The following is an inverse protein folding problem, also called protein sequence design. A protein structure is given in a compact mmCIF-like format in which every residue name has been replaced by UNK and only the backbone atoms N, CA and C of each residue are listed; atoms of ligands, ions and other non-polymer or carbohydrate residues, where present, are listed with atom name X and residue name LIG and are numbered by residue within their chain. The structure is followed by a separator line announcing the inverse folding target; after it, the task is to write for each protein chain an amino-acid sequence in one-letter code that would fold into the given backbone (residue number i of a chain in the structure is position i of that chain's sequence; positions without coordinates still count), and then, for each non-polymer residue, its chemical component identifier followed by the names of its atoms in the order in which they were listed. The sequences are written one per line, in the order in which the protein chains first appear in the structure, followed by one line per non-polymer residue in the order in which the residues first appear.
data_IF_564582038578
#
_entry.id   IF_564582038578
#
_cell.length_a   1.000
_cell.length_b   1.000
_cell.length_c   1.000
_cell.angle_alpha   90.00
_cell.angle_beta   90.00
_cell.angle_gamma   90.00
#
_symmetry.space_group_name_H-M   'P 1'
#
loop_
_entity.id
_entity.type
_entity.pdbx_description
1 polymer ?
#
# COMPACT_ATOMS: atom_id res chain seq x y z
N UNK A 1 23.51 -10.16 10.34
CA UNK A 1 22.42 -10.24 11.58
C UNK A 1 22.90 -9.89 12.94
N UNK A 2 23.81 -10.96 13.53
CA UNK A 2 24.46 -11.03 14.55
C UNK A 2 24.92 -9.87 15.80
N UNK A 3 25.70 -8.58 14.88
CA UNK A 3 26.08 -7.90 15.34
C UNK A 3 25.29 -6.63 15.51
N UNK A 4 24.26 -6.44 14.32
CA UNK A 4 23.06 -5.94 14.25
C UNK A 4 22.48 -5.69 15.12
N UNK A 5 21.61 -6.75 15.54
CA UNK A 5 20.96 -7.09 16.37
C UNK A 5 21.27 -6.48 17.60
N UNK A 6 22.43 -6.13 18.06
CA UNK A 6 23.30 -5.75 19.71
C UNK A 6 22.99 -4.72 19.38
N UNK A 7 23.20 -3.84 18.28
CA UNK A 7 23.38 -2.35 18.35
C UNK A 7 22.47 -1.72 19.06
N UNK A 8 22.67 -0.35 19.25
CA UNK A 8 21.62 -0.18 20.73
C UNK A 8 20.42 1.09 19.36
N UNK A 9 19.18 0.60 20.21
CA UNK A 9 17.96 1.02 19.28
C UNK A 9 18.34 2.64 18.97
N UNK A 10 19.05 3.63 19.50
CA UNK A 10 19.28 4.68 19.14
C UNK A 10 19.90 5.51 18.14
N UNK A 11 20.83 4.12 18.31
CA UNK A 11 22.02 4.12 17.20
C UNK A 11 21.63 3.91 15.65
N UNK A 12 20.52 2.75 15.72
CA UNK A 12 19.51 2.27 14.21
C UNK A 12 18.97 3.69 14.20
N UNK A 13 18.02 3.73 15.15
CA UNK A 13 16.90 5.01 14.83
C UNK A 13 17.64 6.22 13.96
N UNK A 14 19.06 6.70 14.36
CA UNK A 14 20.02 7.87 14.23
C UNK A 14 20.57 7.72 12.25
N UNK A 15 20.51 6.57 11.92
CA UNK A 15 20.62 5.95 10.59
C UNK A 15 19.70 6.30 9.69
N UNK A 16 18.30 6.05 10.33
CA UNK A 16 16.94 6.75 9.54
C UNK A 16 16.79 8.08 9.94
N UNK A 17 17.23 8.55 10.52
CA UNK A 17 16.81 10.15 10.60
C UNK A 17 17.60 10.87 9.85
N UNK A 18 18.81 10.46 10.01
CA UNK A 18 20.06 11.33 9.03
C UNK A 18 19.75 10.26 7.70
N UNK A 19 18.83 10.39 6.85
CA UNK A 19 18.87 9.50 5.84
C UNK A 19 17.22 10.06 5.42
N UNK A 20 16.35 10.64 6.42
CA UNK A 20 15.38 11.53 6.20
C UNK A 20 15.86 12.97 6.00
N UNK A 21 16.92 13.38 6.76
CA UNK A 21 17.29 14.60 6.14
C UNK A 21 18.01 14.74 5.17
N UNK A 22 18.93 13.79 4.88
CA UNK A 22 19.68 14.32 3.35
C UNK A 22 18.39 13.44 2.26
N UNK A 23 17.48 13.33 2.55
CA UNK A 23 16.34 13.02 1.16
C UNK A 23 15.64 13.76 1.17
N UNK A 24 15.07 14.73 2.49
CA UNK A 24 14.74 15.97 2.34
C UNK A 24 15.14 16.83 1.51
N UNK A 25 16.69 16.99 1.41
CA UNK A 25 17.62 18.17 0.94
C UNK A 25 17.59 17.65 -0.29
N UNK A 26 17.75 16.55 -0.84
CA UNK A 26 17.66 16.14 -2.29
C UNK A 26 16.28 15.56 -2.95
N UNK A 27 15.01 16.16 -2.05
CA UNK A 27 13.66 15.80 -2.33
C UNK A 27 13.50 15.50 -4.40
N UNK A 28 14.14 16.62 -4.63
CA UNK A 28 13.70 16.83 -6.36
C UNK A 28 14.52 15.56 -7.04
N UNK A 29 15.31 15.23 -6.58
CA UNK A 29 15.97 14.22 -7.40
C UNK A 29 15.47 12.86 -7.25
N UNK A 30 15.01 12.31 -5.96
CA UNK A 30 14.40 11.30 -5.79
C UNK A 30 13.34 11.62 -6.46
N UNK A 31 12.40 12.35 -6.36
CA UNK A 31 11.02 12.91 -6.66
C UNK A 31 11.49 12.79 -8.73
N UNK A 32 12.09 13.16 -9.25
CA UNK A 32 12.39 13.40 -10.87
C UNK A 32 12.91 11.99 -11.18
N UNK A 33 13.40 11.05 -10.22
CA UNK A 33 13.57 9.42 -10.91
C UNK A 33 12.25 8.64 -11.11
N UNK A 34 11.65 9.21 -9.91
CA UNK A 34 10.30 8.53 -10.05
C UNK A 34 9.25 8.83 -11.15
N UNK A 35 9.74 9.63 -11.79
CA UNK A 35 8.67 10.84 -13.03
C UNK A 35 9.53 10.26 -14.46
N UNK A 36 11.07 10.11 -14.25
CA UNK A 36 11.94 9.09 -15.64
C UNK A 36 10.89 7.45 -15.45
N UNK A 37 10.98 6.93 -14.52
CA UNK A 37 11.31 5.48 -14.56
C UNK A 37 10.15 4.84 -14.03
N UNK A 38 8.75 5.50 -13.58
CA UNK A 38 7.55 4.95 -13.59
C UNK A 38 6.31 5.93 -13.80
N UNK A 39 6.56 6.82 -14.42
CA UNK A 39 5.85 7.86 -15.32
C UNK A 39 4.97 9.04 -14.48
N UNK A 40 5.24 8.39 -13.35
CA UNK A 40 4.40 9.74 -11.87
C UNK A 40 4.47 11.34 -12.41
N UNK A 41 3.22 12.18 -12.44
CA UNK A 41 3.38 13.50 -12.44
C UNK A 41 4.39 13.92 -11.11
N UNK A 42 4.27 15.48 -11.35
CA UNK A 42 5.04 15.36 -10.39
C UNK A 42 4.80 15.97 -8.60
N UNK A 43 3.41 16.04 -8.88
CA UNK A 43 2.41 16.22 -7.35
C UNK A 43 2.71 14.78 -6.98
N UNK A 44 2.00 13.55 -7.61
CA UNK A 44 2.34 12.18 -6.91
C UNK A 44 4.14 11.96 -6.99
N UNK A 45 4.78 12.39 -7.87
CA UNK A 45 6.25 11.81 -7.17
C UNK A 45 6.64 12.55 -6.04
N UNK A 46 6.32 13.61 -5.46
CA UNK A 46 6.88 14.49 -4.46
C UNK A 46 5.99 13.77 -3.46
N UNK A 47 4.83 13.84 -3.38
CA UNK A 47 4.00 13.02 -2.44
C UNK A 47 4.60 11.48 -2.01
N UNK A 48 5.26 10.67 -2.64
CA UNK A 48 5.95 9.54 -2.79
C UNK A 48 7.32 9.78 -1.71
N UNK A 49 7.79 10.99 -2.56
CA UNK A 49 9.32 11.50 -1.61
C UNK A 49 9.01 11.92 -0.51
N UNK A 50 7.66 12.51 0.21
CA UNK A 50 7.47 13.17 1.50
C UNK A 50 6.80 11.89 2.33
N UNK A 51 6.18 10.86 2.02
CA UNK A 51 5.67 9.36 2.38
C UNK A 51 7.14 8.94 2.97
N UNK A 52 8.09 8.55 1.77
CA UNK A 52 9.51 7.74 2.07
C UNK A 52 9.92 8.31 4.05
N UNK A 53 10.26 9.64 3.69
CA UNK A 53 10.68 10.49 4.70
C UNK A 53 9.85 10.51 6.07
N UNK A 54 8.80 10.48 5.41
CA UNK A 54 8.03 10.05 6.89
C UNK A 54 8.03 8.95 7.28
N UNK A 55 8.29 7.88 6.99
CA UNK A 55 8.21 6.46 7.12
C UNK A 55 9.56 6.22 8.03
N UNK A 56 10.71 6.93 7.38
CA UNK A 56 11.72 7.00 8.19
C UNK A 56 11.76 7.78 9.71
N UNK A 57 11.29 8.65 9.70
CA UNK A 57 11.00 9.09 10.81
C UNK A 57 9.66 8.75 11.89
N UNK A 58 8.98 8.38 11.35
CA UNK A 58 7.80 7.66 12.30
C UNK A 58 8.40 6.38 12.59
N UNK A 59 9.24 5.23 12.23
CA UNK A 59 9.75 4.52 12.74
C UNK A 59 10.83 4.42 13.29
N UNK A 60 11.46 5.37 13.20
CA UNK A 60 12.73 5.53 13.78
C UNK A 60 12.46 5.71 15.51
N UNK A 61 11.04 6.58 15.73
CA UNK A 61 10.74 6.90 17.02
C UNK A 61 9.58 5.85 17.48
N UNK A 62 9.15 5.33 16.34
CA UNK A 62 8.74 4.13 17.59
C UNK A 62 9.49 3.18 17.44
N UNK A 63 10.55 2.80 17.04
CA UNK A 63 11.67 1.91 17.46
C UNK A 63 12.14 2.13 18.86
N UNK A 64 12.38 3.29 19.00
CA UNK A 64 12.52 3.29 20.65
C UNK A 64 11.28 3.02 21.72
N UNK A 65 10.41 3.76 21.18
CA UNK A 65 9.16 2.99 21.89
C UNK A 65 8.73 1.56 22.69
N UNK A 66 9.12 1.00 21.33
CA UNK A 66 8.91 -1.02 21.40
C UNK A 66 10.03 -1.30 21.88
N UNK A 67 11.57 -0.89 21.96
CA UNK A 67 12.60 -1.57 22.13
C UNK A 67 12.91 -1.01 23.67
N UNK A 68 11.96 -0.36 24.06
CA UNK A 68 11.71 0.44 26.00
C UNK A 68 11.61 -1.60 25.97
N UNK A 69 11.12 -1.48 27.67
CA UNK A 69 10.77 -2.82 28.24
C UNK A 69 9.52 -2.11 28.21
N UNK A 70 8.64 -3.61 27.93
CA UNK A 70 7.27 -3.26 28.22
C UNK A 70 6.51 -3.52 29.56
N UNK A 71 5.40 -3.02 29.77
CA UNK A 71 5.01 -2.64 30.62
C UNK A 71 4.23 -3.96 31.24
N UNK A 72 4.39 -4.82 32.27
CA UNK A 72 3.98 -6.10 32.44
C UNK A 72 2.54 -6.01 34.10
N UNK A 73 1.71 -6.75 34.22
CA UNK A 73 1.57 -6.95 35.68
C UNK A 73 2.41 -7.59 36.70
N UNK A 74 2.47 -7.05 38.53
CA UNK A 74 3.25 -7.28 38.83
C UNK A 74 3.23 -8.89 39.29
N UNK A 75 3.86 -9.31 39.60
CA UNK A 75 4.00 -10.88 39.99
C UNK A 75 2.89 -11.38 41.35
N UNK A 76 1.76 -12.12 41.60
CA UNK A 76 1.40 -12.48 43.09
C UNK A 76 2.03 -12.85 43.66
N UNK A 77 2.01 -12.41 45.08
CA UNK A 77 2.99 -12.60 46.32
C UNK A 77 2.75 -14.23 46.76
N UNK A 78 2.19 -14.78 46.04
CA UNK A 78 2.26 -16.34 46.44
C UNK A 78 3.66 -16.83 45.67
N UNK A 79 3.75 -16.58 44.49
CA UNK A 79 4.87 -16.72 43.74
C UNK A 79 6.40 -16.27 44.18
N UNK A 80 6.44 -15.25 44.93
CA UNK A 80 7.72 -14.94 45.79
C UNK A 80 8.42 -13.58 44.94
N UNK A 81 9.48 -13.26 45.18
CA UNK A 81 9.89 -11.95 44.84
C UNK A 81 10.76 -12.82 43.29
N UNK A 82 9.94 -12.16 42.28
CA UNK A 82 10.59 -11.68 40.82
C UNK A 82 11.07 -10.87 40.12
N UNK A 83 12.01 -10.89 39.23
CA UNK A 83 11.91 -9.73 38.59
C UNK A 83 11.46 -10.24 37.29
N UNK A 84 10.52 -9.64 36.60
CA UNK A 84 10.10 -9.82 34.99
C UNK A 84 10.09 -8.98 34.27
N UNK A 85 9.94 -9.40 33.13
CA UNK A 85 10.21 -8.34 32.05
C UNK A 85 9.72 -8.98 30.49
N UNK A 86 9.04 -7.86 30.10
CA UNK A 86 8.97 -8.14 28.45
C UNK A 86 9.51 -7.27 27.45
N UNK A 87 10.32 -8.12 26.45
CA UNK A 87 11.47 -7.09 25.72
C UNK A 87 11.05 -7.57 24.15
N UNK A 88 11.06 -6.66 23.31
CA UNK A 88 10.82 -7.27 21.97
C UNK A 88 12.18 -7.16 21.39
N UNK A 89 12.51 -8.54 20.40
CA UNK A 89 13.90 -8.29 19.60
C UNK A 89 13.54 -9.35 18.06
N UNK A 90 14.48 -8.72 17.45
CA UNK A 90 14.59 -8.43 16.25
C UNK A 90 14.31 -10.25 15.30
N UNK A 91 13.52 -10.63 14.68
CA UNK A 91 13.22 -11.67 14.13
C UNK A 91 14.63 -12.42 13.74
N UNK A 92 15.22 -11.52 12.50
CA UNK A 92 16.30 -12.13 12.05
C UNK A 92 16.86 -11.52 10.57
N UNK A 93 17.07 -12.25 9.35
CA UNK A 93 17.34 -12.03 7.94
C UNK A 93 15.63 -11.89 7.35
N UNK A 94 15.61 -10.74 6.85
CA UNK A 94 14.02 -10.52 6.04
C UNK A 94 14.18 -10.34 4.34
N UNK A 95 13.77 -11.31 4.02
CA UNK A 95 13.22 -10.97 1.99
C UNK A 95 11.99 -9.24 1.88
N UNK A 96 12.48 -8.31 1.42
CA UNK A 96 11.67 -7.64 1.02
C UNK A 96 11.47 -7.42 -0.27
N UNK A 97 10.17 -7.29 -0.61
CA UNK A 97 9.65 -7.76 -2.10
C UNK A 97 8.90 -6.37 -2.42
N UNK A 98 8.91 -4.65 -3.07
CA UNK A 98 8.39 -3.93 -2.67
C UNK A 98 7.66 -3.76 -4.20
N UNK A 99 6.43 -3.12 -4.76
CA UNK A 99 5.94 -2.93 -5.63
C UNK A 99 6.71 -1.38 -6.65
N UNK A 100 6.40 -1.62 -7.85
CA UNK A 100 7.05 -0.43 -8.47
C UNK A 100 6.08 1.00 -8.85
N UNK A 101 4.94 0.75 -8.05
CA UNK A 101 3.79 2.10 -8.29
C UNK A 101 3.93 3.20 -7.17
N UNK A 102 4.47 2.27 -6.34
CA UNK A 102 4.99 3.58 -4.56
C UNK A 102 6.44 3.65 -4.64
N UNK A 103 7.15 3.51 -5.41
CA UNK A 103 9.05 2.54 -6.11
C UNK A 103 9.80 3.39 -4.98
N UNK A 104 9.21 4.33 -4.07
CA UNK A 104 10.31 4.95 -3.26
C UNK A 104 9.48 4.61 -1.91
N UNK A 105 8.67 5.21 -1.59
CA UNK A 105 8.14 5.11 -0.33
C UNK A 105 7.51 3.89 0.49
N UNK A 106 7.13 3.04 -0.01
CA UNK A 106 6.86 1.69 0.40
C UNK A 106 7.79 0.95 0.29
N UNK A 107 8.39 1.21 -0.68
CA UNK A 107 10.15 -0.14 -0.69
C UNK A 107 11.22 0.88 0.56
N UNK A 108 11.18 2.14 0.86
CA UNK A 108 11.82 2.47 1.68
C UNK A 108 10.81 2.29 3.52
N UNK A 109 9.44 2.17 3.45
CA UNK A 109 8.51 1.79 4.02
C UNK A 109 9.17 0.68 4.96
N UNK A 110 8.62 -0.44 4.20
CA UNK A 110 9.29 -1.56 4.44
C UNK A 110 10.60 -1.29 4.84
N UNK A 111 11.74 -1.64 4.10
CA UNK A 111 13.48 -1.93 4.82
C UNK A 111 13.28 -1.27 5.68
N UNK A 112 13.06 0.24 6.17
CA UNK A 112 13.59 0.56 7.25
C UNK A 112 12.58 0.29 8.54
N UNK A 113 11.58 -0.14 8.81
CA UNK A 113 11.20 -0.78 9.37
C UNK A 113 11.65 -1.99 10.03
N UNK A 114 12.09 -2.63 8.61
CA UNK A 114 12.65 -4.14 9.51
C UNK A 114 14.20 -3.43 10.30
N UNK A 115 14.94 -2.43 9.16
CA UNK A 115 16.04 -2.51 10.21
C UNK A 115 16.69 -1.54 11.09
N UNK A 116 15.46 -0.64 11.15
CA UNK A 116 15.50 -0.03 12.53
C UNK A 116 15.10 -1.33 13.96
N UNK A 117 13.74 -1.89 13.55
CA UNK A 117 13.82 -3.00 14.81
C UNK A 117 14.39 -3.89 14.63
N UNK A 118 15.97 -3.68 13.96
CA UNK A 118 17.09 -4.41 14.27
C UNK A 118 17.24 -5.76 13.14
N UNK A 119 16.35 -6.06 12.68
CA UNK A 119 17.12 -7.16 11.40
C UNK A 119 17.84 -6.59 10.14
N UNK A 120 18.42 -7.39 9.07
CA UNK A 120 19.08 -7.23 8.22
C UNK A 120 18.09 -7.92 7.08
N UNK A 121 18.24 -7.08 6.04
CA UNK A 121 17.52 -7.33 5.14
C UNK A 121 18.48 -7.58 3.17
N UNK A 122 17.51 -8.30 2.71
CA UNK A 122 18.07 -8.59 1.21
C UNK A 122 16.27 -7.85 0.47
N UNK A 123 16.87 -7.02 -0.32
CA UNK A 123 15.78 -6.09 -1.03
C UNK A 123 16.05 -6.10 -2.62
N UNK A 124 15.21 -7.10 -2.71
CA UNK A 124 14.66 -6.99 -4.28
C UNK A 124 13.95 -5.66 -4.77
N UNK A 125 13.97 -4.88 -5.62
CA UNK A 125 13.16 -3.83 -5.83
C UNK A 125 12.51 -4.50 -7.23
N UNK A 126 11.18 -3.90 -7.26
CA UNK A 126 10.76 -4.72 -8.94
C UNK A 126 11.36 -4.11 -10.09
N UNK A 127 11.80 -4.90 -11.21
CA UNK A 127 12.29 -4.86 -12.34
C UNK A 127 11.22 -3.51 -13.08
N UNK A 128 10.44 -3.21 -12.95
CA UNK A 128 10.08 -1.86 -12.92
C UNK A 128 10.68 -0.32 -12.45
N UNK A 129 10.86 -0.63 -11.46
CA UNK A 129 11.58 0.77 -10.52
C UNK A 129 13.31 -0.01 -10.08
N UNK A 130 14.00 -0.27 -10.57
CA UNK A 130 15.35 -0.54 -9.88
C UNK A 130 16.23 0.47 -9.55
N UNK A 131 16.41 1.78 -10.40
CA UNK A 131 17.25 3.37 -10.09
C UNK A 131 16.33 3.58 -9.42
N UNK A 132 15.37 4.00 -8.51
CA UNK A 132 14.65 4.72 -7.23
C UNK A 132 15.52 3.74 -6.30
N UNK A 133 15.70 2.33 -6.10
CA UNK A 133 15.92 1.47 -5.28
C UNK A 133 17.54 1.30 -5.54
N UNK A 134 18.81 1.82 -6.39
CA UNK A 134 20.07 2.29 -6.34
C UNK A 134 20.12 3.56 -5.37
N UNK A 135 19.33 4.52 -5.73
CA UNK A 135 19.22 5.74 -4.91
C UNK A 135 19.47 5.78 -3.77
N UNK A 136 18.33 5.05 -3.11
CA UNK A 136 18.42 4.64 -2.00
C UNK A 136 19.09 3.93 -1.06
N UNK A 137 19.80 3.12 -1.72
CA UNK A 137 21.01 2.03 -1.31
C UNK A 137 21.79 3.34 -1.19
N UNK A 138 22.40 3.88 -2.42
CA UNK A 138 23.35 5.02 -1.92
C UNK A 138 23.23 5.86 -0.98
N UNK A 139 22.53 6.40 -1.03
CA UNK A 139 21.79 7.45 0.50
C UNK A 139 22.04 6.59 1.61
N UNK A 140 21.69 5.32 1.76
CA UNK A 140 21.89 4.36 3.10
C UNK A 140 23.45 4.46 3.04
N UNK A 141 24.39 4.40 2.09
CA UNK A 141 25.90 3.98 2.40
C UNK A 141 26.29 6.13 2.90
N UNK A 142 25.86 6.46 2.39
CA UNK A 142 26.35 8.04 2.72
C UNK A 142 25.81 8.28 3.86
N UNK A 143 25.02 7.89 4.58
CA UNK A 143 24.52 7.97 6.27
C UNK A 143 24.90 7.21 6.96
N UNK A 144 26.56 6.31 6.30
CA UNK A 144 27.48 5.56 7.19
C UNK A 144 26.47 3.75 7.86
N UNK A 145 25.56 3.78 7.22
CA UNK A 145 24.27 2.44 7.31
C UNK A 145 26.13 1.37 7.26
N UNK A 146 25.79 0.32 8.27
CA UNK A 146 26.87 -0.39 8.01
C UNK A 146 26.89 -1.97 6.90
N UNK A 147 27.71 -2.02 6.11
CA UNK A 147 27.84 -3.01 4.95
C UNK A 147 27.00 -4.61 5.97
N UNK A 148 26.08 -4.97 5.14
CA UNK A 148 25.37 -6.21 5.11
C UNK A 148 24.44 -5.81 5.84
N UNK A 149 24.12 -4.97 6.67
CA UNK A 149 22.46 -4.15 7.24
C UNK A 149 21.74 -4.26 6.01
N UNK A 150 21.38 -3.94 5.29
CA UNK A 150 20.77 -3.60 3.69
C UNK A 150 21.96 -4.01 2.57
N UNK A 151 20.83 -5.27 2.11
CA UNK A 151 21.87 -6.18 0.88
C UNK A 151 20.83 -5.39 -0.29
N UNK A 152 21.22 -5.22 -1.36
CA UNK A 152 20.14 -4.91 -2.63
C UNK A 152 20.70 -6.11 -3.49
N UNK A 153 19.45 -6.63 -4.28
CA UNK A 153 19.80 -7.35 -5.42
C UNK A 153 18.79 -7.34 -6.62
N UNK A 154 18.92 -7.41 -7.66
CA UNK A 154 18.24 -7.44 -9.17
C UNK A 154 17.86 -8.40 -8.94
N UNK A 155 16.61 -8.76 -9.95
CA UNK A 155 15.94 -9.81 -10.98
C UNK A 155 14.63 -9.49 -10.80
N UNK A 156 14.01 -10.99 -11.52
CA UNK A 156 12.96 -11.38 -12.12
C UNK A 156 11.88 -12.14 -10.95
N UNK A 157 11.15 -12.67 -11.19
CA UNK A 157 10.32 -13.75 -10.22
C UNK A 157 11.05 -15.29 -9.62
N UNK A 158 12.28 -15.37 -10.29
CA UNK A 158 13.19 -16.46 -9.91
C UNK A 158 13.92 -16.08 -8.81
N UNK A 159 14.27 -14.59 -8.46
CA UNK A 159 15.05 -14.29 -7.78
C UNK A 159 14.48 -14.10 -6.54
N UNK A 160 13.00 -13.34 -6.62
CA UNK A 160 12.01 -13.46 -5.57
C UNK A 160 11.58 -14.48 -4.94
N UNK A 161 11.31 -16.03 -5.39
CA UNK A 161 11.43 -17.24 -5.14
C UNK A 161 12.47 -17.78 -4.38
N UNK A 162 13.69 -17.92 -5.33
CA UNK A 162 14.70 -18.33 -4.18
C UNK A 162 15.02 -17.14 -3.02
N UNK A 163 14.37 -16.04 -3.00
CA UNK A 163 14.77 -15.28 -1.41
C UNK A 163 13.33 -15.99 -0.26
N UNK A 164 12.12 -15.76 -0.97
CA UNK A 164 11.36 -16.55 -0.16
C UNK A 164 11.46 -17.82 0.85
N UNK A 165 12.11 -18.81 -0.33
CA UNK A 165 12.42 -20.80 -0.30
C UNK A 165 13.35 -20.42 0.71
N UNK A 166 14.56 -19.66 0.89
CA UNK A 166 15.86 -19.49 0.99
C UNK A 166 15.37 -19.62 2.79
N UNK A 167 15.77 -21.48 3.23
CA UNK A 167 16.17 -21.29 4.81
C UNK A 167 16.36 -20.13 5.62
N UNK A 168 17.33 -19.32 5.21
CA UNK A 168 17.58 -18.68 6.57
C UNK A 168 16.83 -17.05 6.56
N UNK A 169 15.91 -17.23 5.14
CA UNK A 169 14.76 -16.39 5.52
C UNK A 169 14.04 -16.41 6.56
N UNK A 170 13.79 -15.30 7.64
CA UNK A 170 12.91 -15.23 8.32
C UNK A 170 11.47 -14.79 8.70
N UNK A 171 11.57 -13.52 7.43
CA UNK A 171 10.01 -12.84 7.17
C UNK A 171 10.67 -12.80 6.00
N UNK A 172 8.97 -12.27 4.98
CA UNK A 172 9.36 -12.18 4.17
C UNK A 172 8.11 -10.60 4.27
N UNK A 173 8.54 -9.35 3.68
CA UNK A 173 7.67 -8.23 3.23
C UNK A 173 7.67 -8.28 2.11
N UNK A 174 6.32 -8.00 1.60
CA UNK A 174 5.86 -8.21 -0.03
C UNK A 174 4.80 -7.01 -0.26
N UNK A 175 4.75 -6.08 -0.68
CA UNK A 175 3.95 -5.43 -1.68
C UNK A 175 3.44 -5.37 -3.07
N UNK A 176 2.56 -6.24 -3.72
CA UNK A 176 2.57 -6.37 -5.10
C UNK A 176 0.96 -7.36 -5.63
N UNK A 177 0.62 -8.00 -6.52
CA UNK A 177 -0.50 -7.83 -7.29
C UNK A 177 -0.94 -9.88 -5.69
N UNK A 178 -2.36 -9.61 -5.57
CA UNK A 178 -3.12 -11.06 -5.32
C UNK A 178 -2.14 -12.62 -5.54
N UNK A 179 -2.08 -12.55 -6.55
CA UNK A 179 -1.46 -14.28 -7.40
C UNK A 179 -0.08 -14.21 -6.60
N UNK A 180 0.68 -13.19 -7.22
CA UNK A 180 1.65 -13.33 -6.16
C UNK A 180 1.81 -13.54 -4.24
N UNK A 181 1.12 -12.63 -4.02
CA UNK A 181 1.23 -12.52 -2.39
C UNK A 181 0.53 -14.19 -2.15
N UNK A 182 -0.63 -14.41 -2.62
CA UNK A 182 -0.70 -16.07 -2.35
C UNK A 182 0.12 -16.89 -2.50
N UNK A 183 0.95 -16.92 -3.19
CA UNK A 183 2.08 -17.74 -3.81
C UNK A 183 3.67 -17.75 -2.71
N UNK A 184 3.56 -16.53 -2.37
CA UNK A 184 4.70 -16.60 -1.53
C UNK A 184 4.19 -16.59 -0.21
N UNK A 185 2.68 -16.70 0.35
CA UNK A 185 2.39 -17.05 1.43
C UNK A 185 2.28 -18.81 1.29
N UNK A 186 1.74 -19.24 0.86
CA UNK A 186 2.33 -21.09 0.26
C UNK A 186 3.56 -21.69 0.48
N UNK A 187 4.66 -20.38 -0.26
CA UNK A 187 5.80 -21.42 -0.26
C UNK A 187 6.77 -21.05 0.71
N UNK A 188 5.89 -20.24 2.00
CA UNK A 188 6.70 -19.70 2.72
C UNK A 188 6.31 -20.51 4.04
N UNK A 189 5.20 -21.44 4.07
CA UNK A 189 4.50 -22.27 4.71
C UNK A 189 5.39 -23.57 4.54
N UNK A 190 5.96 -23.73 3.36
CA UNK A 190 6.66 -24.90 3.40
C UNK A 190 7.78 -25.26 4.32
N UNK A 191 8.65 -25.78 4.92
CA UNK A 191 9.47 -25.94 5.71
C UNK A 191 10.39 -26.58 4.48
N UNK A 192 11.73 -26.17 4.63
CA UNK A 192 12.69 -26.16 3.71
C UNK A 192 14.01 -26.95 5.32
N UNK A 193 14.91 -27.78 4.22
CA UNK A 193 16.02 -28.46 4.67
C UNK A 193 16.93 -27.36 5.62
N UNK A 194 17.10 -27.36 7.11
CA UNK A 194 17.77 -26.54 8.14
C UNK A 194 16.94 -25.40 8.45
N UNK A 195 15.96 -24.98 8.01
CA UNK A 195 15.32 -23.97 8.23
C UNK A 195 14.43 -24.52 10.04
N UNK A 196 14.96 -23.01 10.75
CA UNK A 196 14.46 -23.49 12.47
C UNK A 196 13.47 -22.96 13.08
N UNK A 197 12.40 -22.09 12.17
CA UNK A 197 11.64 -21.13 12.26
C UNK A 197 10.29 -21.26 11.01
N UNK A 198 8.67 -20.76 12.14
CA UNK A 198 7.94 -20.94 10.86
C UNK A 198 8.45 -18.83 10.38
N UNK A 199 8.23 -19.09 8.67
CA UNK A 199 8.57 -17.79 8.33
C UNK A 199 7.57 -16.98 8.47
N UNK A 200 7.40 -15.35 8.79
CA UNK A 200 6.04 -14.89 8.82
C UNK A 200 6.65 -13.57 7.09
N UNK A 201 5.04 -13.91 6.74
CA UNK A 201 4.95 -13.02 5.52
C UNK A 201 3.90 -11.95 6.21
N UNK A 202 4.26 -10.68 5.37
CA UNK A 202 3.69 -9.90 5.84
C UNK A 202 3.41 -9.25 4.08
N UNK A 203 2.04 -8.90 3.88
CA UNK A 203 1.36 -8.90 2.03
C UNK A 203 0.65 -7.85 2.25
N UNK A 204 0.53 -6.78 1.50
CA UNK A 204 -0.53 -6.22 1.20
C UNK A 204 -0.28 -6.03 -0.32
N UNK A 205 -1.42 -6.27 -0.68
CA UNK A 205 -1.83 -6.93 -2.37
C UNK A 205 -2.95 -5.55 -2.76
N UNK A 206 -3.81 -6.16 -4.03
CA UNK A 206 -4.42 -5.25 -4.63
C UNK A 206 -5.67 -4.76 -3.88
N UNK A 207 -6.80 -4.23 -4.48
CA UNK A 207 -7.76 -3.90 -3.86
C UNK A 207 -9.04 -3.77 -4.98
N UNK A 208 -10.38 -3.46 -5.25
CA UNK A 208 -11.83 -3.40 -5.56
C UNK A 208 -12.10 -2.21 -4.94
N UNK A 209 -11.68 -1.15 -4.51
CA UNK A 209 -12.11 -0.38 -3.79
C UNK A 209 -13.25 0.47 -4.30
N UNK A 210 -14.03 0.96 -3.39
CA UNK A 210 -15.83 1.70 -3.90
C UNK A 210 -16.01 2.69 -2.60
N UNK A 211 -16.33 3.90 -3.32
CA UNK A 211 -16.90 5.10 -2.75
C UNK A 211 -18.80 4.93 -3.15
N UNK A 212 -19.47 4.85 -1.76
CA UNK A 212 -21.01 5.17 -1.64
C UNK A 212 -21.07 6.49 -1.82
N UNK A 213 -21.91 6.66 -2.43
CA UNK A 213 -22.97 8.14 -3.00
C UNK A 213 -23.99 8.13 -2.47
N UNK A 214 -24.49 8.75 -1.41
CA UNK A 214 -25.91 8.81 -0.85
C UNK A 214 -26.69 10.46 -0.93
N UNK A 215 -27.60 10.37 -1.50
CA UNK A 215 -28.37 11.66 -2.18
C UNK A 215 -28.50 13.19 -1.37
N UNK A 216 -28.08 12.67 -0.18
CA UNK A 216 -27.94 13.69 0.90
C UNK A 216 -26.32 14.22 1.41
N UNK A 217 -25.66 13.40 0.13
CA UNK A 217 -24.32 14.40 -0.09
C UNK A 217 -24.09 15.36 -0.76
N UNK A 218 -22.83 16.09 -0.16
CA UNK A 218 -22.58 17.20 -1.11
C UNK A 218 -21.65 16.30 -2.26
N UNK A 219 -22.84 16.53 -3.96
CA UNK A 219 -22.74 15.45 -4.72
C UNK A 219 -21.24 15.85 -5.56
N UNK A 220 -20.89 17.59 -5.49
CA UNK A 220 -19.53 18.04 -5.83
C UNK A 220 -18.23 17.38 -5.80
N UNK A 221 -18.48 17.49 -4.23
CA UNK A 221 -17.31 17.08 -3.23
C UNK A 221 -16.81 15.67 -3.43
N UNK A 222 -18.10 14.68 -3.56
CA UNK A 222 -18.33 13.31 -4.14
C UNK A 222 -17.50 12.76 -5.43
N UNK A 223 -18.19 13.94 -6.27
CA UNK A 223 -18.01 13.42 -7.86
C UNK A 223 -16.36 14.07 -7.87
N UNK A 224 -15.67 14.99 -7.10
CA UNK A 224 -14.36 15.37 -7.08
C UNK A 224 -13.21 14.54 -6.49
N UNK A 225 -13.79 13.60 -5.20
CA UNK A 225 -12.67 12.85 -4.61
C UNK A 225 -12.85 11.58 -5.29
N UNK A 226 -14.03 11.29 -6.29
CA UNK A 226 -14.37 9.57 -7.01
C UNK A 226 -13.11 9.97 -8.27
N UNK A 227 -13.18 11.08 -8.90
CA UNK A 227 -12.12 11.46 -10.33
C UNK A 227 -10.96 11.49 -9.31
N UNK A 228 -10.34 12.25 -7.69
CA UNK A 228 -9.21 12.03 -7.74
C UNK A 228 -8.44 10.79 -6.96
N UNK A 229 -9.80 9.92 -6.57
CA UNK A 229 -9.29 8.60 -6.40
C UNK A 229 -9.18 7.38 -7.20
N UNK A 230 -10.03 7.69 -8.58
CA UNK A 230 -10.30 6.63 -9.65
C UNK A 230 -9.17 7.07 -10.74
N UNK A 231 -8.41 8.37 -10.94
CA UNK A 231 -7.49 8.83 -12.36
C UNK A 231 -6.59 8.93 -11.66
N UNK A 232 -5.96 9.25 -10.45
CA UNK A 232 -5.01 9.68 -9.65
C UNK A 232 -3.91 8.75 -10.16
N UNK A 233 -2.72 9.09 -10.89
CA UNK A 233 -1.54 8.40 -10.90
C UNK A 233 -2.15 7.17 -12.27
N UNK A 234 -2.96 7.56 -12.98
CA UNK A 234 -3.78 6.49 -14.07
C UNK A 234 -4.45 5.44 -13.27
N UNK A 235 -4.47 5.89 -12.04
CA UNK A 235 -5.22 4.41 -11.75
C UNK A 235 -4.39 2.95 -10.96
N UNK A 236 -3.27 3.39 -10.68
CA UNK A 236 -2.30 2.48 -10.89
C UNK A 236 -2.13 2.39 -9.54
N UNK A 237 -2.52 2.41 -8.07
CA UNK A 237 -3.04 2.28 -6.78
C UNK A 237 -3.77 1.84 -6.31
N UNK A 238 -3.21 0.61 -5.49
CA UNK A 238 -3.68 -0.41 -4.93
C UNK A 238 -4.87 -0.17 -4.05
N UNK A 239 -5.23 1.00 -3.78
CA UNK A 239 -6.35 2.02 -3.23
C UNK A 239 -7.19 2.93 -4.26
N UNK A 240 -7.11 2.82 -5.52
CA UNK A 240 -7.74 3.30 -6.56
C UNK A 240 -9.32 3.31 -6.61
N UNK A 241 -10.00 3.94 -6.70
CA UNK A 241 -11.59 3.90 -6.45
C UNK A 241 -11.81 3.22 -8.03
N UNK A 242 -12.23 2.44 -8.29
CA UNK A 242 -12.45 1.26 -9.55
C UNK A 242 -14.11 1.29 -9.37
N UNK A 243 -14.72 1.58 -8.58
CA UNK A 243 -16.14 0.87 -8.05
C UNK A 243 -16.63 2.61 -7.75
N UNK A 244 -17.77 3.11 -8.45
CA UNK A 244 -18.72 3.89 -7.56
C UNK A 244 -19.70 3.66 -7.28
N UNK A 245 -20.69 3.37 -5.89
CA UNK A 245 -21.90 2.69 -5.84
C UNK A 245 -22.59 3.86 -5.53
N UNK A 246 -23.75 4.17 -6.71
CA UNK A 246 -24.54 5.62 -6.36
C UNK A 246 -25.84 5.25 -6.43
N UNK A 247 -26.70 5.76 -5.02
CA UNK A 247 -28.00 5.64 -4.93
C UNK A 247 -29.31 5.78 -6.09
N UNK A 248 -30.09 5.68 -6.48
CA UNK A 248 -30.75 5.33 -7.18
C UNK A 248 -30.91 6.81 -7.91
N UNK A 249 -31.82 7.66 -6.91
CA UNK A 249 -32.56 8.72 -6.47
C UNK A 249 -31.19 10.02 -7.15
N UNK A 250 -29.99 10.34 -7.04
CA UNK A 250 -29.10 10.56 -7.82
C UNK A 250 -27.80 10.61 -8.73
N UNK A 251 -28.48 9.10 -8.99
CA UNK A 251 -27.09 8.63 -10.58
C UNK A 251 -27.02 9.25 -11.37
N UNK A 252 -28.58 9.50 -11.76
CA UNK A 252 -28.09 9.88 -13.70
C UNK A 252 -27.13 11.39 -13.54
N UNK A 253 -27.75 12.41 -12.13
CA UNK A 253 -26.95 13.53 -12.14
C UNK A 253 -25.32 13.55 -11.87
N UNK A 254 -24.67 12.37 -10.84
CA UNK A 254 -23.53 11.78 -10.69
C UNK A 254 -22.90 11.64 -11.57
N UNK A 255 -23.83 10.36 -12.69
CA UNK A 255 -22.76 9.98 -14.15
C UNK A 255 -22.61 11.45 -14.81
N UNK A 256 -23.08 12.75 -15.09
CA UNK A 256 -23.34 13.77 -15.80
C UNK A 256 -21.92 14.38 -15.34
N UNK A 257 -21.61 14.79 -14.07
CA UNK A 257 -20.97 15.27 -13.11
C UNK A 257 -19.43 14.84 -13.25
N UNK A 258 -19.80 13.03 -13.18
CA UNK A 258 -17.94 12.58 -13.79
C UNK A 258 -17.42 12.62 -14.54
N UNK A 259 -18.36 12.61 -15.51
CA UNK A 259 -18.13 12.27 -16.82
C UNK A 259 -17.62 13.80 -17.59
N UNK A 260 -18.54 15.12 -17.26
CA UNK A 260 -17.93 16.57 -17.56
C UNK A 260 -16.75 17.00 -16.91
N UNK A 261 -16.48 16.18 -15.22
CA UNK A 261 -14.99 16.20 -14.35
C UNK A 261 -13.90 15.45 -15.13
N UNK A 262 -14.54 14.30 -15.98
CA UNK A 262 -13.23 13.57 -16.39
C UNK A 262 -12.77 14.21 -17.91
N UNK A 263 -13.85 14.76 -18.43
CA UNK A 263 -13.23 15.71 -19.41
C UNK A 263 -12.57 16.97 -19.33
N UNK A 264 -11.94 16.96 -18.01
CA UNK A 264 -11.53 17.94 -17.31
C UNK A 264 -9.98 17.69 -17.38
N UNK A 265 -9.62 16.16 -17.06
CA UNK A 265 -8.29 15.71 -16.84
C UNK A 265 -7.28 15.81 -18.43
N UNK A 266 -6.03 16.11 -18.09
CA UNK A 266 -5.37 16.02 -19.29
C UNK A 266 -4.13 14.45 -19.17
N UNK A 267 -3.93 14.35 -20.13
CA UNK A 267 -3.45 13.03 -20.57
C UNK A 267 -2.18 13.52 -21.44
N UNK A 268 -1.18 12.84 -20.48
CA UNK A 268 0.43 13.73 -21.78
C UNK A 268 1.63 13.13 -20.88
N UNK A 269 2.70 13.32 -21.56
CA UNK A 269 4.10 13.07 -20.41
C UNK A 269 4.51 13.58 -19.21
N UNK A 270 4.82 12.56 -18.33
CA UNK A 270 4.79 12.84 -16.53
C UNK A 270 6.05 14.43 -16.82
N UNK A 271 6.59 14.29 -17.40
CA UNK A 271 7.05 15.81 -17.56
C UNK A 271 7.23 17.10 -17.10
N UNK A 272 5.83 17.26 -17.58
CA UNK A 272 4.87 17.85 -18.66
C UNK A 272 3.48 18.03 -17.14
N UNK A 273 4.17 17.34 -16.04
CA UNK A 273 3.08 17.32 -14.85
C UNK A 273 1.60 17.43 -15.64
N UNK A 274 0.72 16.55 -16.56
CA UNK A 274 -0.39 16.45 -16.65
C UNK A 274 -0.98 15.42 -15.56
N UNK A 275 -2.39 15.61 -15.53
CA UNK A 275 -3.14 14.85 -14.42
C UNK A 275 -3.15 13.24 -14.71
N UNK A 276 -3.14 13.02 -15.62
CA UNK A 276 -2.63 11.59 -16.05
C UNK A 276 -1.23 11.52 -17.12
N UNK A 277 -0.79 10.55 -16.75
CA UNK A 277 0.25 9.97 -17.40
C UNK A 277 0.80 8.47 -17.62
N UNK A 278 1.30 8.16 -18.91
CA UNK A 278 1.64 6.91 -19.13
C UNK A 278 1.04 5.80 -18.26
N UNK A 279 0.95 4.25 -18.31
CA UNK A 279 0.60 3.34 -17.82
C UNK A 279 2.11 2.91 -17.89
N UNK A 280 2.61 1.77 -16.86
CA UNK A 280 4.11 1.39 -16.51
C UNK A 280 4.50 0.96 -17.47
N UNK A 281 3.96 0.05 -18.86
CA UNK A 281 4.21 -0.99 -19.30
C UNK A 281 3.24 -1.42 -20.38
N UNK A 282 3.90 -2.06 -21.25
CA UNK A 282 3.62 -3.06 -22.16
C UNK A 282 2.56 -3.64 -21.36
N UNK A 283 2.60 -4.45 -20.94
CA UNK A 283 2.27 -5.63 -19.78
C UNK A 283 0.78 -5.02 -19.48
N UNK A 284 1.30 -3.81 -18.71
CA UNK A 284 -0.03 -3.03 -18.06
C UNK A 284 -0.98 -2.64 -19.23
N UNK A 285 -0.67 -1.58 -19.65
CA UNK A 285 -1.21 -1.66 -21.04
C UNK A 285 -2.06 -2.58 -22.20
N UNK A 286 -1.99 -3.59 -22.23
CA UNK A 286 -2.05 -4.69 -23.18
C UNK A 286 -3.72 -5.18 -21.86
N UNK A 287 -3.02 -6.00 -20.82
CA UNK A 287 -4.20 -6.00 -19.79
C UNK A 287 -5.25 -5.04 -19.47
N UNK A 288 -5.12 -3.73 -19.12
CA UNK A 288 -5.75 -2.28 -18.94
C UNK A 288 -6.92 -2.41 -20.22
N UNK A 289 -6.50 -2.33 -21.51
CA UNK A 289 -6.92 -2.48 -22.93
C UNK A 289 -8.26 -3.40 -22.87
N UNK A 290 -7.36 -4.69 -22.55
CA UNK A 290 -8.36 -5.85 -22.79
C UNK A 290 -9.53 -5.57 -21.69
N UNK A 291 -9.50 -5.24 -20.27
CA UNK A 291 -10.55 -5.16 -19.90
C UNK A 291 -11.32 -3.73 -19.80
N UNK A 292 -11.18 -2.99 -20.77
CA UNK A 292 -11.98 -1.84 -21.33
C UNK A 292 -12.87 -2.14 -22.52
N UNK A 293 -11.80 -3.39 -23.25
CA UNK A 293 -13.21 -4.16 -24.43
C UNK A 293 -14.30 -5.54 -23.65
N UNK A 294 -13.56 -6.18 -22.54
CA UNK A 294 -14.45 -6.48 -21.83
C UNK A 294 -15.80 -5.78 -21.04
N UNK A 295 -15.23 -4.37 -20.39
CA UNK A 295 -16.36 -3.53 -20.35
C UNK A 295 -17.10 -2.95 -21.13
N UNK A 296 -17.20 -2.99 -22.42
CA UNK A 296 -17.96 -2.34 -23.27
C UNK A 296 -19.08 -3.58 -23.73
N UNK A 297 -18.29 -4.80 -23.40
CA UNK A 297 -19.39 -5.96 -23.33
C UNK A 297 -20.47 -6.27 -22.99
N UNK A 298 -19.79 -5.43 -21.19
CA UNK A 298 -20.22 -6.01 -19.97
C UNK A 298 -21.78 -4.41 -19.21
N UNK A 299 -21.12 -3.41 -19.95
CA UNK A 299 -21.95 -2.48 -19.30
C UNK A 299 -22.22 -1.34 -20.49
N UNK A 300 -22.41 -0.34 -20.07
CA UNK A 300 -22.79 1.36 -20.73
C UNK A 300 -21.11 1.91 -20.84
N UNK A 301 -20.49 1.89 -22.09
CA UNK A 301 -19.05 3.09 -21.58
C UNK A 301 -19.68 4.21 -22.01
N UNK A 302 -19.76 5.54 -21.56
CA UNK A 302 -19.90 6.92 -20.96
C UNK A 302 -19.27 7.89 -21.07
N UNK A 303 -17.86 7.66 -21.26
CA UNK A 303 -16.59 8.16 -21.43
C UNK A 303 -15.09 7.22 -21.63
N UNK A 304 -14.32 8.28 -22.13
CA UNK A 304 -13.19 7.54 -22.50
C UNK A 304 -13.33 6.53 -23.08
N UNK A 305 -11.93 5.32 -23.15
CA UNK A 305 -12.43 3.83 -23.58
C UNK A 305 -11.13 3.89 -24.83
N UNK A 306 -10.63 5.28 -25.30
CA UNK A 306 -9.37 4.74 -26.47
C UNK A 306 -8.06 4.53 -25.02
N UNK A 307 -7.17 3.97 -25.66
CA UNK A 307 -5.92 3.70 -25.69
C UNK A 307 -4.71 3.47 -26.75
N UNK A 308 -3.71 4.45 -26.78
CA UNK A 308 -2.40 4.87 -27.61
C UNK A 308 -1.41 4.68 -27.20
N UNK A 309 -0.88 3.65 -28.09
CA UNK A 309 0.85 2.84 -28.02
C UNK A 309 1.79 3.50 -28.58
N UNK A 310 1.75 4.94 -29.73
CA UNK A 310 2.37 5.37 -30.73
C UNK A 310 3.52 6.00 -30.07
N UNK A 311 3.25 6.72 -28.84
CA UNK A 311 4.02 7.44 -28.12
C UNK A 311 4.52 6.75 -26.77
N UNK A 312 4.06 6.36 -26.19
CA UNK A 312 4.11 5.79 -24.92
C UNK A 312 2.51 4.77 -24.43
N UNK A 313 2.16 4.30 -23.26
CA UNK A 313 1.27 3.47 -22.96
C UNK A 313 -0.02 4.29 -22.58
N UNK A 314 -0.49 4.99 -23.15
CA UNK A 314 -1.47 6.12 -22.76
C UNK A 314 -3.06 5.53 -22.86
N UNK A 315 -3.62 5.89 -21.71
CA UNK A 315 -5.12 5.47 -21.56
C UNK A 315 -5.86 6.30 -21.25
N UNK A 316 -6.92 6.38 -22.24
CA UNK A 316 -7.65 7.75 -21.26
C UNK A 316 -8.43 7.46 -20.19
N UNK A 317 -8.84 8.25 -19.26
CA UNK A 317 -9.64 7.86 -18.10
C UNK A 317 -11.15 7.42 -19.13
N UNK A 318 -11.50 6.31 -18.20
CA UNK A 318 -12.40 5.56 -18.84
C UNK A 318 -13.69 5.58 -17.57
N UNK A 319 -14.84 5.55 -18.13
CA UNK A 319 -16.11 5.55 -17.23
C UNK A 319 -17.05 4.73 -17.30
N UNK A 320 -17.06 3.38 -17.24
CA UNK A 320 -18.62 2.72 -17.24
C UNK A 320 -19.99 3.31 -16.66
N UNK A 321 -21.16 2.95 -16.93
CA UNK A 321 -22.55 3.25 -16.13
C UNK A 321 -23.02 1.68 -16.46
N UNK A 322 -23.93 1.43 -15.27
CA UNK A 322 -25.10 0.49 -15.25
C UNK A 322 -24.02 -0.68 -15.49
N UNK A 323 -23.28 -0.19 -14.38
CA UNK A 323 -22.39 -2.05 -14.26
C UNK A 323 -22.64 -2.91 -13.63
N UNK A 324 -23.35 -4.00 -14.04
CA UNK A 324 -23.81 -5.11 -12.57
C UNK A 324 -23.13 -5.42 -11.67
N UNK A 325 -23.13 -6.03 -10.42
CA UNK A 325 -22.65 -5.79 -9.19
C UNK A 325 -21.42 -6.96 -9.39
N UNK A 326 -21.73 -8.04 -10.24
CA UNK A 326 -20.90 -9.21 -10.68
C UNK A 326 -20.51 -8.96 -11.86
N UNK A 327 -20.39 -8.10 -12.86
CA UNK A 327 -19.44 -7.83 -13.91
C UNK A 327 -17.90 -7.67 -13.48
N UNK A 328 -17.05 -8.57 -14.18
CA UNK A 328 -15.69 -8.72 -14.73
C UNK A 328 -15.01 -7.28 -14.22
N UNK A 329 -15.33 -6.29 -14.56
CA UNK A 329 -14.99 -4.89 -14.46
C UNK A 329 -15.30 -4.61 -12.88
N UNK A 330 -16.27 -4.76 -12.22
CA UNK A 330 -16.49 -4.97 -10.93
C UNK A 330 -15.89 -5.77 -10.07
N UNK A 331 -15.39 -6.50 -10.01
CA UNK A 331 -14.42 -7.51 -9.13
C UNK A 331 -13.34 -7.65 -9.46
N UNK A 332 -12.93 -7.84 -10.72
CA UNK A 332 -11.29 -7.98 -10.91
C UNK A 332 -10.96 -6.86 -10.89
N UNK A 333 -9.72 -6.50 -10.48
CA UNK A 333 -8.46 -5.16 -10.34
C UNK A 333 -8.15 -5.50 -11.62
N UNK A 334 -8.30 -4.42 -12.16
CA UNK A 334 -7.77 -4.00 -13.57
C UNK A 334 -5.93 -3.02 -13.01
N UNK A 335 -6.12 -2.73 -12.40
CA UNK A 335 -4.67 -1.48 -11.95
C UNK A 335 -4.28 -0.68 -13.08
N UNK A 336 -5.76 0.44 -13.68
CA UNK A 336 -5.59 1.34 -14.30
C UNK A 336 -6.88 2.01 -14.80
N UNK A 337 -6.85 3.65 -15.05
CA UNK A 337 -8.28 4.53 -14.95
C UNK A 337 -9.52 4.10 -15.71
N UNK A 338 -9.68 3.09 -15.01
CA UNK A 338 -11.41 2.29 -15.15
C UNK A 338 -12.06 2.67 -14.15
N UNK A 339 -13.46 3.38 -14.35
CA UNK A 339 -14.15 3.35 -12.99
C UNK A 339 -15.66 2.58 -13.46
N UNK A 340 -16.05 1.58 -12.95
CA UNK A 340 -17.56 1.10 -12.45
C UNK A 340 -18.50 1.97 -11.72
N UNK A 341 -19.69 2.55 -12.33
CA UNK A 341 -20.23 2.74 -12.15
C UNK A 341 -21.49 1.95 -11.91
N UNK A 342 -21.97 1.67 -10.29
CA UNK A 342 -22.82 1.00 -9.96
C UNK A 342 -24.33 1.57 -9.24
N UNK A 343 -25.51 0.87 -9.77
CA UNK A 343 -26.84 1.63 -9.00
C UNK A 343 -27.27 0.67 -7.36
N UNK A 344 -27.41 1.74 -6.97
CA UNK A 344 -27.98 0.98 -6.05
C UNK A 344 -29.38 1.74 -5.28
N UNK A 345 -30.53 0.49 -4.79
CA UNK A 345 -31.28 1.71 -4.38
C UNK A 345 -31.62 2.04 -3.19
N UNK A 346 -30.52 1.67 -2.11
CA UNK A 346 -30.40 2.35 -0.83
C UNK A 346 -29.07 1.84 -0.42
N UNK A 347 -29.32 2.37 0.95
CA UNK A 347 -27.98 2.17 1.96
C UNK A 347 -27.24 0.70 1.71
N UNK A 348 -28.33 -0.08 2.31
CA UNK A 348 -28.10 -1.28 2.50
C UNK A 348 -27.58 -2.31 1.52
N UNK A 349 -28.17 -2.00 -0.17
CA UNK A 349 -28.15 -2.76 -1.00
C UNK A 349 -26.46 -1.79 -1.28
N UNK A 350 -26.02 -1.01 -1.15
CA UNK A 350 -24.97 -0.16 -1.52
C UNK A 350 -23.99 -0.92 -0.64
N UNK A 351 -23.84 -0.67 0.68
CA UNK A 351 -23.24 -1.88 1.51
C UNK A 351 -22.79 -3.47 1.26
N UNK A 352 -24.14 -3.69 0.96
CA UNK A 352 -23.99 -5.36 0.55
C UNK A 352 -22.76 -5.86 -0.74
N UNK A 353 -23.46 -4.45 -2.04
CA UNK A 353 -22.62 -4.25 -2.96
C UNK A 353 -20.96 -4.22 -2.86
N UNK A 354 -20.35 -2.80 -1.94
CA UNK A 354 -19.36 -2.50 -1.60
C UNK A 354 -18.64 -3.55 -1.36
N UNK A 355 -19.28 -4.58 -0.27
CA UNK A 355 -18.53 -5.77 0.42
C UNK A 355 -18.41 -7.13 -0.31
N UNK A 356 -19.18 -6.78 -1.52
CA UNK A 356 -19.49 -8.47 -2.07
C UNK A 356 -17.90 -8.48 -3.26
N UNK A 357 -16.90 -8.76 -2.63
CA UNK A 357 -15.46 -8.77 -3.32
C UNK A 357 -14.54 -9.60 -2.00
N UNK A 358 -13.72 -10.23 -3.23
CA UNK A 358 -12.59 -10.89 -2.27
C UNK A 358 -11.32 -9.73 -1.58
N UNK A 359 -11.52 -8.78 -2.06
CA UNK A 359 -10.79 -7.45 -1.97
C UNK A 359 -11.40 -6.83 -0.21
N UNK A 360 -10.80 -5.84 0.30
CA UNK A 360 -11.22 -5.11 1.23
C UNK A 360 -10.05 -4.72 2.03
N UNK A 361 -9.36 -3.37 0.93
CA UNK A 361 -8.20 -2.40 1.25
C UNK A 361 -8.76 -1.42 1.70
N UNK A 362 -9.82 -0.67 0.80
CA UNK A 362 -10.23 0.93 1.06
C UNK A 362 -11.93 1.37 0.29
N UNK A 363 -12.30 1.79 1.29
CA UNK A 363 -13.77 2.10 1.10
C UNK A 363 -13.88 4.00 2.01
N UNK A 364 -14.84 3.94 1.58
CA UNK A 364 -15.68 5.54 1.18
C UNK A 364 -17.34 5.73 1.27
N UNK A 365 -17.38 6.34 1.95
CA UNK A 365 -19.20 6.84 2.02
C UNK A 365 -19.19 8.39 2.13
N UNK A 366 -19.82 8.97 0.90
CA UNK A 366 -20.55 10.11 1.02
C UNK A 366 -21.94 10.11 1.76
N UNK A 367 -22.38 10.84 2.65
CA UNK A 367 -23.56 11.09 3.24
C UNK A 367 -23.63 12.65 4.29
N UNK A 368 -24.53 13.02 4.61
CA UNK A 368 -24.51 13.96 5.91
C UNK A 368 -25.12 13.18 7.08
N UNK A 369 -26.00 12.03 6.53
CA UNK A 369 -26.84 11.37 7.66
C UNK A 369 -25.46 10.65 8.76
N UNK A 370 -25.14 10.83 10.00
CA UNK A 370 -24.84 10.55 10.82
C UNK A 370 -24.84 8.87 11.16
N UNK A 371 -25.89 8.75 11.20
CA UNK A 371 -26.32 6.92 11.29
C UNK A 371 -26.38 5.98 10.42
N UNK A 372 -25.94 6.70 9.01
CA UNK A 372 -25.34 5.68 8.25
C UNK A 372 -23.95 5.76 8.36
N UNK A 373 -23.11 7.05 8.41
CA UNK A 373 -21.45 7.18 8.83
C UNK A 373 -21.44 6.06 9.98
N UNK A 374 -22.17 6.31 10.92
CA UNK A 374 -22.07 4.99 11.92
C UNK A 374 -21.84 3.29 11.94
N UNK A 375 -23.37 3.50 10.85
CA UNK A 375 -23.35 1.99 10.18
C UNK A 375 -22.01 1.52 9.51
N UNK A 376 -21.44 2.58 8.24
CA UNK A 376 -20.31 2.26 7.59
C UNK A 376 -19.12 1.18 8.22
N UNK A 377 -18.73 2.38 9.71
CA UNK A 377 -17.93 1.90 10.46
C UNK A 377 -17.62 0.71 10.85
N UNK A 378 -18.76 -0.04 11.33
CA UNK A 378 -19.33 -1.37 11.57
C UNK A 378 -19.62 -2.17 10.45
N UNK A 379 -20.25 -1.69 9.61
CA UNK A 379 -20.81 -3.03 8.07
C UNK A 379 -19.94 -2.83 7.12
N UNK A 380 -19.14 -1.50 6.69
CA UNK A 380 -18.04 -1.49 5.78
C UNK A 380 -16.47 -2.20 5.83
N UNK A 381 -16.36 -3.71 5.81
CA UNK A 381 -15.46 -4.38 5.82
C UNK A 381 -14.15 -4.22 4.87
N UNK A 382 -13.64 -3.03 5.13
CA UNK A 382 -11.82 -2.98 4.48
C UNK A 382 -11.02 -2.62 5.68
N UNK A 383 -10.43 -2.33 5.34
CA UNK A 383 -9.27 -2.20 6.26
C UNK A 383 -9.04 -0.48 6.48
N UNK A 384 -9.53 0.40 5.67
CA UNK A 384 -9.69 2.06 5.71
C UNK A 384 -10.50 2.23 5.47
N UNK A 385 -11.59 2.97 5.72
CA UNK A 385 -12.83 3.18 5.60
C UNK A 385 -12.15 4.82 6.04
N UNK A 386 -12.95 5.69 4.79
CA UNK A 386 -12.89 6.74 4.94
C UNK A 386 -14.58 7.50 4.67
N UNK A 387 -14.50 8.89 5.39
CA UNK A 387 -15.99 9.59 5.45
C UNK A 387 -16.30 10.94 5.01
N UNK A 388 -16.59 11.23 4.06
CA UNK A 388 -16.88 12.55 3.09
C UNK A 388 -15.40 13.01 2.53
N UNK A 389 -14.43 11.98 2.37
CA UNK A 389 -13.37 12.90 1.54
C UNK A 389 -12.84 11.36 0.68
N UNK A 390 -11.77 11.46 -0.61
CA UNK A 390 -11.39 10.39 -1.12
C UNK A 390 -10.94 9.23 0.07
N UNK A 391 -10.33 7.99 -1.11
CA UNK A 391 -9.96 6.72 -0.47
C UNK A 391 -8.28 6.52 -0.55
N UNK A 392 -8.40 7.92 -1.15
CA UNK A 392 -6.37 7.69 -1.36
C UNK A 392 -5.65 8.48 -0.54
N UNK A 393 -4.09 8.65 -0.65
CA UNK A 393 -4.02 9.41 0.13
C UNK A 393 -3.53 9.34 1.68
N UNK A 394 -3.54 7.91 1.54
CA UNK A 394 -3.65 7.43 3.94
C UNK A 394 -1.75 8.14 4.32
N UNK A 395 -1.77 9.05 5.22
CA UNK A 395 -0.49 9.29 5.98
C UNK A 395 0.09 8.35 6.88
N UNK A 396 1.58 8.89 6.60
CA UNK A 396 2.17 8.24 8.08
C UNK A 396 1.86 8.96 9.45
N UNK A 397 1.59 7.94 10.06
CA UNK A 397 1.34 8.03 11.71
C UNK A 397 -0.51 8.67 11.66
N UNK A 398 -0.54 8.72 10.46
CA UNK A 398 -2.34 9.35 10.63
C UNK A 398 -3.54 8.69 10.24
N UNK A 399 -3.11 7.49 9.56
CA UNK A 399 -3.81 6.78 8.77
C UNK A 399 -3.01 5.55 8.63
N UNK A 400 -2.78 4.53 9.46
CA UNK A 400 -2.28 3.06 9.41
C UNK A 400 -2.93 2.44 8.21
N UNK A 401 -1.87 1.73 7.49
CA UNK A 401 -2.74 1.30 5.71
C UNK A 401 -2.27 -0.14 6.20
N UNK A 402 -3.57 -1.05 5.59
CA UNK A 402 -3.67 -2.64 5.45
C UNK A 402 -4.71 -3.05 5.08
N UNK A 403 -5.15 -3.92 4.24
CA UNK A 403 -5.93 -4.55 3.84
C UNK A 403 -6.36 -5.20 4.42
N UNK A 404 -7.99 -6.34 4.86
CA UNK A 404 -8.85 -6.82 4.87
C UNK A 404 -8.59 -8.06 3.77
N UNK A 405 -9.12 -9.23 4.12
CA UNK A 405 -9.58 -10.62 3.00
C UNK A 405 -8.96 -10.61 2.41
N UNK A 406 -8.50 -10.47 1.02
CA UNK A 406 -7.31 -10.78 -0.10
C UNK A 406 -7.00 -9.64 -0.63
N UNK A 407 -6.99 -8.47 -0.05
CA UNK A 407 -6.00 -7.45 -0.14
C UNK A 407 -5.19 -7.32 1.15
N UNK A 408 -4.33 -8.45 1.96
CA UNK A 408 -3.21 -8.43 2.62
C UNK A 408 -3.58 -9.00 4.45
N UNK A 409 -2.64 -9.19 5.15
CA UNK A 409 -2.13 -9.42 5.99
C UNK A 409 -2.54 -8.63 7.46
N UNK A 410 -3.13 -7.52 6.80
CA UNK A 410 -3.64 -6.28 7.60
C UNK A 410 -2.31 -5.91 8.38
N UNK A 411 -1.44 -5.18 8.20
CA UNK A 411 -0.46 -4.95 8.40
C UNK A 411 -0.24 -3.50 9.01
N UNK A 412 -1.25 -2.61 8.65
CA UNK A 412 -1.22 -1.53 9.28
C UNK A 412 0.35 -0.40 9.34
N UNK A 413 0.72 -0.77 7.90
CA UNK A 413 2.15 0.12 7.52
C UNK A 413 1.53 1.66 7.96
N UNK A 414 2.39 2.20 8.53
CA UNK A 414 2.57 3.75 8.77
C UNK A 414 1.93 3.83 10.18
N UNK A 415 1.75 2.83 10.75
CA UNK A 415 1.08 2.31 12.30
C UNK A 415 1.68 2.34 13.20
N UNK A 416 1.30 2.69 14.26
CA UNK A 416 2.37 2.72 15.94
C UNK A 416 2.77 1.27 16.35
N UNK A 417 2.22 -0.10 15.46
CA UNK A 417 2.34 -0.87 16.28
C UNK A 417 2.76 -2.02 14.56
N UNK A 418 3.24 -1.08 13.58
CA UNK A 418 3.72 -2.05 12.38
C UNK A 418 4.84 -2.62 12.71
N UNK A 419 5.83 -2.18 13.49
CA UNK A 419 7.25 -2.57 13.87
C UNK A 419 6.98 -3.95 14.62
N UNK A 420 5.74 -4.03 14.91
CA UNK A 420 5.88 -5.33 15.58
C UNK A 420 5.50 -6.45 14.44
N UNK A 421 5.63 -6.67 13.42
CA UNK A 421 5.61 -7.38 12.40
C UNK A 421 7.02 -7.62 11.96
N UNK A 422 7.97 -7.19 12.48
CA UNK A 422 9.53 -7.54 12.26
C UNK A 422 10.06 -7.75 13.66
N UNK A 423 9.09 -7.95 14.80
CA UNK A 423 9.85 -8.09 16.15
C UNK A 423 8.89 -9.59 16.18
N UNK A 424 9.83 -10.13 17.89
CA UNK A 424 9.21 -10.84 18.31
C UNK A 424 9.36 -11.22 19.94
N UNK A 425 7.59 -10.92 21.19
CA UNK A 425 7.91 -10.81 22.29
C UNK A 425 8.93 -12.28 22.92
N UNK A 426 9.79 -12.01 23.96
CA UNK A 426 10.88 -12.40 24.91
C UNK A 426 9.99 -12.33 26.46
N UNK A 427 9.45 -13.03 26.95
CA UNK A 427 9.19 -13.18 28.87
C UNK A 427 10.37 -13.42 29.32
N UNK A 428 11.18 -12.92 30.10
CA UNK A 428 11.87 -12.98 31.13
C UNK A 428 11.50 -13.81 32.30
N UNK A 429 11.69 -13.98 33.10
CA UNK A 429 11.11 -14.53 34.39
C UNK A 429 12.39 -14.76 35.54
N UNK A 430 12.99 -13.81 36.33
CA UNK A 430 14.00 -14.18 37.55
C UNK A 430 14.02 -14.44 38.60
N UNK A 431 14.21 -15.19 39.29
CA UNK A 431 13.79 -15.48 40.66
C UNK A 431 14.52 -15.00 41.76
N UNK A 432 14.62 -13.85 42.56
CA UNK A 432 15.22 -12.87 43.08
C UNK A 432 15.52 -13.80 44.23
N UNK A 433 16.53 -14.16 45.06
CA UNK A 433 17.13 -14.92 46.32
C UNK A 433 16.57 -13.94 47.66
#
# INVERSE_FOLDING_TARGET
FEWWKKTPVEKRASYLLKAAEKMRKRKHEFSAMMIFEVAKNWAEADMDTAEAIDFMEFYAREALRLCAPQPIVKSPKWLGKEANELIYIPLGVGAILPPWNFALSIMVGMTTSALVAGNTVVLKPSPDAPFVAAKFAELMEEVGLPKGVLNVIYGGAEVGEAMVEHPKTRFISFTGSKAVGLKINEAAAKLREGQKWIKRVIAEMGGKDAIIIEPDANLDEAVKATIQSAFGFSGQKCSACSRVIINEKVYDEVIEKLTERAGTLTLGDAVENPSMSAVSSEKAFKKISEYIEIGKQEAKLVFGGKADSSKGWFIEPTIFADVEPTARIAQEEIFGPVLACIKAANFDEALQIANDTEYGLTGGVFTKNRKKLERAKEEFFVGNLYLNRKITGALVGVHPFGGFNLSGTDSKAGGRDYLLNFLQGKSIAERLA
#
